data_IF_584415662847
#
_entry.id   IF_584415662847
#
_cell.length_a   1.000
_cell.length_b   1.000
_cell.length_c   1.000
_cell.angle_alpha   90.00
_cell.angle_beta   90.00
_cell.angle_gamma   90.00
#
_symmetry.space_group_name_H-M   'P 1'
#
loop_
_entity.id
_entity.type
_entity.pdbx_description
1 polymer ?
#
# COMPACT_ATOMS: atom_id res chain seq x y z
N UNK A 1 -7.59 -17.66 -6.80
CA UNK A 1 -6.68 -16.58 -6.50
C UNK A 1 -5.77 -16.26 -7.58
N UNK A 2 -5.50 -15.62 -8.26
CA UNK A 2 -4.13 -15.89 -9.11
C UNK A 2 -3.55 -14.12 -9.24
N UNK A 3 -2.43 -14.29 -9.91
CA UNK A 3 -1.86 -12.76 -10.12
C UNK A 3 -1.15 -12.74 -11.15
N UNK A 4 -2.05 -11.64 -11.62
CA UNK A 4 -1.55 -11.45 -12.95
C UNK A 4 -1.21 -10.05 -13.36
N UNK A 5 -0.37 -9.39 -12.10
CA UNK A 5 0.05 -7.97 -12.49
C UNK A 5 2.07 -8.32 -12.23
N UNK A 6 2.34 -7.71 -12.46
CA UNK A 6 4.59 -7.45 -12.26
C UNK A 6 4.36 -7.06 -10.58
N UNK A 7 4.57 -7.76 -9.54
CA UNK A 7 4.99 -6.84 -8.01
C UNK A 7 5.66 -5.86 -8.21
N UNK A 8 5.97 -5.13 -7.42
CA UNK A 8 6.73 -3.84 -7.34
C UNK A 8 7.52 -4.30 -5.54
N UNK A 9 8.89 -4.39 -5.67
CA UNK A 9 9.95 -4.31 -4.75
C UNK A 9 10.61 -3.32 -4.11
N UNK A 10 10.14 -2.76 -2.63
CA UNK A 10 10.80 -1.57 -2.32
C UNK A 10 11.27 -1.65 -1.00
N UNK A 11 12.34 -1.19 -0.27
CA UNK A 11 12.62 -1.45 1.04
C UNK A 11 11.97 -2.78 1.57
N UNK A 12 12.79 -4.15 0.75
CA UNK A 12 12.61 -5.30 1.58
C UNK A 12 11.46 -5.96 1.49
N UNK A 13 10.05 -4.92 1.15
CA UNK A 13 8.78 -5.52 1.11
C UNK A 13 8.05 -5.69 -0.33
N UNK A 14 7.72 -7.02 -0.95
CA UNK A 14 6.80 -6.87 -1.74
C UNK A 14 5.37 -6.76 -2.22
N UNK A 15 5.16 -5.64 -3.05
CA UNK A 15 3.61 -5.21 -3.17
C UNK A 15 3.34 -5.69 -4.60
N UNK A 16 2.34 -6.36 -4.60
CA UNK A 16 1.32 -7.23 -5.83
C UNK A 16 0.10 -7.35 -5.72
N UNK A 17 -0.47 -7.29 -6.84
CA UNK A 17 -1.78 -7.42 -6.97
C UNK A 17 -2.79 -9.10 -7.38
N UNK A 18 -3.53 -9.30 -6.80
CA UNK A 18 -3.84 -10.36 -7.09
C UNK A 18 -5.90 -10.42 -7.59
N UNK A 19 -6.20 -10.91 -8.11
CA UNK A 19 -8.00 -11.72 -8.55
C UNK A 19 -8.35 -12.26 -7.64
N UNK A 20 -9.44 -12.05 -7.57
CA UNK A 20 -9.88 -13.05 -6.78
C UNK A 20 -11.20 -13.49 -7.43
N UNK A 21 -11.85 -14.20 -8.27
CA UNK A 21 -12.85 -14.64 -9.25
C UNK A 21 -14.00 -14.86 -8.31
N UNK A 22 -15.27 -14.52 -7.91
CA UNK A 22 -16.70 -14.26 -7.61
C UNK A 22 -17.29 -15.63 -7.55
N UNK A 23 -17.46 -16.09 -6.86
CA UNK A 23 -18.13 -17.19 -6.77
C UNK A 23 -19.83 -17.48 -7.36
N UNK A 24 -19.44 -18.23 -8.63
CA UNK A 24 -20.37 -18.00 -9.26
C UNK A 24 -21.60 -17.08 -9.45
N UNK A 25 -22.28 -16.56 -10.86
CA UNK A 25 -22.55 -15.78 -10.76
C UNK A 25 -24.28 -16.08 -10.50
N UNK A 26 -25.26 -15.22 -9.90
CA UNK A 26 -26.24 -15.76 -9.23
C UNK A 26 -27.73 -15.61 -10.82
N UNK A 27 -26.83 -15.11 -12.25
CA UNK A 27 -27.59 -14.94 -12.75
C UNK A 27 -26.62 -15.11 -14.20
N UNK A 28 -27.26 -16.24 -15.45
CA UNK A 28 -26.48 -16.56 -16.95
C UNK A 28 -26.09 -15.70 -17.83
N UNK A 29 -26.75 -14.15 -17.62
CA UNK A 29 -26.05 -12.67 -18.31
C UNK A 29 -25.12 -12.12 -17.44
N UNK A 30 -25.14 -11.93 -15.96
CA UNK A 30 -24.28 -10.92 -15.44
C UNK A 30 -22.58 -12.04 -15.20
N UNK A 31 -21.77 -11.41 -15.70
CA UNK A 31 -20.24 -12.09 -15.58
C UNK A 31 -20.06 -12.02 -14.62
N UNK A 32 -19.84 -12.90 -13.40
CA UNK A 32 -19.13 -12.84 -12.11
C UNK A 32 -18.39 -11.58 -12.12
N UNK A 33 -18.49 -10.63 -11.52
CA UNK A 33 -17.52 -9.57 -11.21
C UNK A 33 -16.54 -9.86 -9.94
N UNK A 34 -15.84 -10.77 -10.18
CA UNK A 34 -14.65 -10.99 -9.52
C UNK A 34 -13.83 -9.37 -8.32
N UNK A 35 -13.35 -9.67 -7.32
CA UNK A 35 -12.43 -8.81 -6.42
C UNK A 35 -11.14 -8.34 -6.92
N UNK A 36 -10.49 -7.44 -6.98
CA UNK A 36 -9.00 -7.72 -6.66
C UNK A 36 -8.45 -7.69 -4.57
N UNK A 37 -7.33 -7.79 -4.84
CA UNK A 37 -6.79 -7.71 -3.43
C UNK A 37 -5.31 -6.79 -3.43
N UNK A 38 -5.21 -5.87 -3.17
CA UNK A 38 -3.85 -5.28 -2.68
C UNK A 38 -2.81 -6.69 -1.84
N UNK A 39 -1.68 -7.07 -2.03
CA UNK A 39 -0.85 -7.46 -1.18
C UNK A 39 0.43 -6.45 -0.87
N UNK A 40 0.50 -6.53 0.63
CA UNK A 40 2.21 -6.01 1.21
C UNK A 40 2.21 -7.17 2.35
N UNK A 41 3.48 -8.10 1.54
CA UNK A 41 3.77 -8.61 2.03
C UNK A 41 5.46 -8.47 2.45
N UNK A 42 6.58 -9.11 3.29
CA UNK A 42 8.22 -8.77 3.55
C UNK A 42 8.64 -9.88 3.03
N UNK A 43 9.74 -9.49 1.97
CA UNK A 43 10.77 -10.13 0.66
C UNK A 43 11.08 -11.36 1.86
N UNK A 44 11.34 -11.11 3.45
CA UNK A 44 12.43 -12.40 3.65
C UNK A 44 11.31 -13.66 4.16
N UNK A 45 10.25 -13.24 4.47
CA UNK A 45 9.22 -14.77 4.83
C UNK A 45 8.07 -14.92 4.27
N UNK A 46 7.59 -13.81 4.09
CA UNK A 46 5.96 -13.17 3.35
C UNK A 46 5.57 -13.09 4.32
N UNK A 47 5.64 -12.88 5.69
CA UNK A 47 4.65 -12.94 6.90
C UNK A 47 4.33 -10.76 6.26
N UNK A 48 3.09 -10.70 7.24
CA UNK A 48 2.42 -9.47 7.13
C UNK A 48 3.42 -8.51 7.09
N UNK A 49 3.53 -7.28 7.14
CA UNK A 49 4.39 -5.86 7.21
C UNK A 49 4.07 -5.35 8.43
N UNK A 50 2.99 -5.77 8.92
CA UNK A 50 2.25 -4.37 10.13
C UNK A 50 0.63 -5.11 10.16
N UNK A 51 0.30 -4.73 11.26
CA UNK A 51 -1.05 -5.10 11.73
C UNK A 51 -1.87 -4.33 11.11
N UNK A 52 -3.18 -4.83 9.98
CA UNK A 52 -4.04 -3.87 9.30
C UNK A 52 -5.08 -3.43 10.07
N UNK A 53 -6.05 -4.66 10.57
CA UNK A 53 -6.96 -4.92 11.43
C UNK A 53 -6.81 -3.97 13.13
N UNK A 54 -6.29 -3.77 13.25
CA UNK A 54 -5.67 -3.11 14.73
C UNK A 54 -5.67 -4.38 16.39
N UNK A 55 -5.88 -5.84 15.74
CA UNK A 55 -6.07 -6.68 17.03
C UNK A 55 -4.68 -7.13 17.24
N UNK A 56 -3.86 -6.41 17.48
CA UNK A 56 -2.53 -6.75 18.01
C UNK A 56 -1.87 -7.88 17.70
N UNK A 57 -2.19 -8.71 16.76
CA UNK A 57 -1.40 -9.97 15.89
C UNK A 57 -1.17 -9.32 14.45
N UNK A 58 -0.32 -10.52 14.17
CA UNK A 58 0.86 -10.30 12.83
C UNK A 58 -0.18 -11.72 12.11
N UNK A 59 -1.10 -11.58 11.43
CA UNK A 59 -1.73 -12.83 10.65
C UNK A 59 -1.91 -12.95 9.26
N UNK A 60 -2.62 -13.64 8.79
CA UNK A 60 -2.98 -13.55 7.31
C UNK A 60 -3.96 -12.40 6.75
N UNK A 61 -4.69 -12.19 7.66
CA UNK A 61 -5.42 -11.17 7.25
C UNK A 61 -4.84 -10.01 6.86
N UNK A 62 -3.42 -9.78 8.12
CA UNK A 62 -2.95 -8.28 7.54
C UNK A 62 -1.93 -8.12 6.50
N UNK A 63 -1.92 -9.21 5.62
CA UNK A 63 -1.44 -9.35 4.34
C UNK A 63 -2.09 -8.37 3.39
N UNK A 64 -3.26 -8.23 2.84
CA UNK A 64 -3.87 -7.60 1.91
C UNK A 64 -5.20 -7.27 2.27
N UNK A 65 -5.39 -5.89 1.23
CA UNK A 65 -6.14 -5.19 1.53
C UNK A 65 -7.27 -5.52 0.45
N UNK A 66 -8.82 -5.47 0.27
CA UNK A 66 -9.74 -5.48 -0.63
C UNK A 66 -9.83 -4.29 -1.33
N UNK A 67 -9.93 -4.18 -2.67
CA UNK A 67 -10.03 -2.72 -3.75
C UNK A 67 -11.43 -2.72 -3.69
N UNK A 68 -11.99 -1.93 -3.64
CA UNK A 68 -13.04 -1.38 -3.94
C UNK A 68 -13.50 -2.04 -5.53
N UNK A 69 -12.54 -1.61 -6.57
CA UNK A 69 -12.18 -1.68 -7.54
C UNK A 69 -12.86 -2.99 -8.16
N UNK A 70 -14.23 -3.27 -8.98
CA UNK A 70 -14.20 -4.57 -9.68
C UNK A 70 -13.16 -5.29 -10.76
N UNK A 71 -13.31 -6.51 -10.82
CA UNK A 71 -12.35 -7.37 -11.87
C UNK A 71 -11.12 -7.03 -11.49
N UNK A 72 -10.00 -6.66 -12.62
CA UNK A 72 -8.75 -7.54 -12.91
C UNK A 72 -8.09 -5.93 -12.41
N UNK A 73 -7.79 -5.50 -11.12
CA UNK A 73 -6.60 -4.30 -10.89
C UNK A 73 -5.22 -4.54 -11.95
N UNK A 74 -5.10 -3.38 -12.33
CA UNK A 74 -3.76 -2.82 -13.40
C UNK A 74 -2.56 -3.50 -12.25
N UNK A 75 -1.70 -2.63 -13.48
CA UNK A 75 0.08 -2.76 -13.07
C UNK A 75 0.20 -1.97 -11.58
N UNK A 76 0.38 -2.46 -10.41
CA UNK A 76 0.95 -1.36 -9.30
C UNK A 76 2.05 -0.01 -9.71
N UNK A 77 1.48 1.05 -9.67
CA UNK A 77 2.51 2.23 -10.18
C UNK A 77 3.13 3.30 -8.93
N UNK A 78 3.82 3.42 -8.33
CA UNK A 78 4.37 4.53 -7.54
C UNK A 78 4.55 6.03 -8.08
N UNK A 79 3.79 6.97 -7.76
CA UNK A 79 4.28 8.20 -8.58
C UNK A 79 4.56 8.71 -7.16
N UNK A 80 5.61 9.53 -7.37
CA UNK A 80 6.59 10.45 -6.99
C UNK A 80 6.66 11.81 -7.37
N UNK A 81 5.25 12.54 -6.93
CA UNK A 81 5.13 14.56 -7.08
C UNK A 81 6.04 14.84 -5.90
N UNK A 82 6.41 14.56 -4.62
CA UNK A 82 6.76 14.88 -3.81
C UNK A 82 7.37 14.00 -3.46
N UNK A 83 8.72 14.52 -2.85
CA UNK A 83 9.77 13.24 -1.99
C UNK A 83 9.44 12.82 -0.83
N UNK A 84 8.67 13.80 -0.13
CA UNK A 84 8.11 13.75 1.34
C UNK A 84 6.68 12.51 1.32
N UNK A 85 5.85 12.71 0.12
CA UNK A 85 4.81 12.18 0.10
C UNK A 85 4.34 11.08 -0.85
N UNK A 86 4.82 10.07 -1.22
CA UNK A 86 4.73 9.36 -2.43
C UNK A 86 3.19 8.58 -2.73
N UNK A 87 2.89 8.25 -3.36
CA UNK A 87 1.39 7.93 -3.78
C UNK A 87 2.06 6.91 -4.30
N UNK A 88 0.68 6.02 -3.93
CA UNK A 88 0.89 4.60 -4.81
C UNK A 88 -1.18 4.84 -5.53
N UNK A 89 -0.64 4.04 -6.96
CA UNK A 89 -2.25 3.61 -7.15
C UNK A 89 -2.35 2.38 -7.70
N UNK A 90 -3.40 1.87 -7.65
CA UNK A 90 -4.07 0.85 -8.75
C UNK A 90 -5.16 1.21 -9.15
N UNK A 91 -5.38 1.96 -10.41
CA UNK A 91 -6.21 1.61 -11.23
C UNK A 91 -6.56 2.94 -10.49
N UNK A 92 -8.01 3.06 -10.05
CA UNK A 92 -8.80 4.77 -9.46
C UNK A 92 -8.21 4.68 -8.00
N UNK A 93 -8.13 3.80 -7.17
CA UNK A 93 -7.27 4.05 -5.86
C UNK A 93 -6.24 4.86 -5.98
N UNK A 94 -6.13 5.49 -5.15
CA UNK A 94 -5.11 6.01 -5.43
C UNK A 94 -4.55 6.71 -3.60
N UNK A 95 -3.35 6.31 -3.14
CA UNK A 95 -3.66 6.43 -1.16
C UNK A 95 -2.00 6.97 -0.96
N UNK A 96 -1.74 7.49 0.20
CA UNK A 96 -0.39 7.98 0.60
C UNK A 96 0.09 6.09 0.51
N UNK A 97 1.36 6.55 0.25
CA UNK A 97 3.01 5.23 0.73
C UNK A 97 3.35 5.64 1.98
N UNK A 98 2.99 6.76 2.68
CA UNK A 98 3.77 7.13 4.14
C UNK A 98 2.33 7.58 4.99
N UNK A 99 2.86 7.34 6.40
CA UNK A 99 2.06 7.31 7.69
C UNK A 99 1.85 9.10 7.25
N UNK A 100 0.54 9.43 6.70
CA UNK A 100 0.42 11.04 7.21
C UNK A 100 0.60 11.04 8.67
N UNK A 101 1.21 12.61 8.76
CA UNK A 101 1.20 13.02 9.92
C UNK A 101 0.13 14.60 10.32
N UNK A 102 -0.18 15.12 11.32
CA UNK A 102 -0.78 16.19 11.64
C UNK A 102 0.01 17.09 11.80
N UNK A 103 -0.31 18.80 11.86
CA UNK A 103 0.75 20.07 12.38
C UNK A 103 1.57 19.65 13.47
N UNK A 104 1.13 18.84 14.36
CA UNK A 104 1.50 18.22 15.84
C UNK A 104 2.76 17.43 15.49
N UNK A 105 2.68 16.34 14.55
CA UNK A 105 3.63 15.52 14.22
C UNK A 105 3.22 13.89 14.81
N UNK A 106 1.99 14.05 14.83
CA UNK A 106 1.04 12.78 15.33
C UNK A 106 0.71 11.94 14.30
N UNK A 107 0.99 10.64 14.08
CA UNK A 107 0.21 9.78 13.01
C UNK A 107 -1.24 9.89 12.73
N UNK A 108 -1.88 10.82 11.35
CA UNK A 108 -2.99 10.75 11.13
C UNK A 108 -3.51 8.64 11.35
N UNK A 109 -4.72 8.49 11.41
CA UNK A 109 -5.33 7.09 11.12
C UNK A 109 -6.00 6.91 9.58
N UNK A 110 -5.51 5.59 9.22
CA UNK A 110 -6.28 5.50 7.67
C UNK A 110 -7.06 5.40 8.13
N UNK A 111 -7.96 5.37 6.29
CA UNK A 111 -9.55 5.14 6.50
C UNK A 111 -9.89 4.60 5.89
N UNK A 112 -9.12 3.77 5.46
CA UNK A 112 -9.09 2.10 4.70
C UNK A 112 -8.38 1.36 4.70
N UNK A 113 -8.64 -0.02 4.64
CA UNK A 113 -7.80 -1.29 4.56
C UNK A 113 -6.74 -1.10 3.52
N UNK A 114 -6.78 -0.20 2.64
CA UNK A 114 -6.02 -0.04 1.31
C UNK A 114 -4.81 1.34 2.09
N UNK A 115 -5.29 1.96 2.18
CA UNK A 115 -4.70 3.18 2.89
C UNK A 115 -3.58 2.24 3.90
N UNK A 116 -4.23 1.73 5.00
CA UNK A 116 -3.81 1.37 6.23
C UNK A 116 -2.41 0.22 5.41
N UNK A 117 -2.78 -0.45 4.79
CA UNK A 117 -1.61 -1.39 3.58
C UNK A 117 -0.59 -0.57 3.31
N UNK A 118 -0.81 0.86 2.53
CA UNK A 118 -0.07 1.35 1.79
C UNK A 118 0.67 2.43 2.45
N UNK A 119 0.47 2.73 3.54
CA UNK A 119 1.44 3.74 4.53
C UNK A 119 2.74 2.88 5.32
N UNK A 120 2.69 1.45 5.04
CA UNK A 120 3.38 0.56 5.50
C UNK A 120 4.61 0.17 4.32
N UNK A 121 4.56 0.53 3.56
CA UNK A 121 5.18 0.40 2.25
C UNK A 121 6.83 1.12 2.42
N UNK A 122 6.76 2.66 3.08
CA UNK A 122 7.66 3.51 2.92
C UNK A 122 7.60 3.76 5.31
N UNK A 123 6.28 3.56 5.14
CA UNK A 123 6.50 3.51 6.54
C UNK A 123 6.67 5.47 7.12
N UNK A 124 7.25 6.11 8.32
CA UNK A 124 7.71 7.03 8.85
C UNK A 124 8.67 7.16 8.29
N UNK A 125 8.31 8.03 6.79
CA UNK A 125 8.94 8.75 5.99
C UNK A 125 10.08 10.35 6.18
N UNK A 126 11.05 9.70 6.92
CA UNK A 126 11.46 11.21 7.27
C UNK A 126 12.97 11.00 6.41
N UNK A 127 13.02 12.03 5.64
CA UNK A 127 14.56 12.24 5.21
C UNK A 127 15.75 12.30 5.91
N UNK A 128 16.09 12.01 5.59
CA UNK A 128 17.97 12.68 6.28
C UNK A 128 18.19 13.36 5.03
N UNK A 129 17.84 14.74 5.32
CA UNK A 129 18.15 16.16 4.20
C UNK A 129 19.58 16.16 4.87
N UNK A 130 20.42 15.39 3.99
CA UNK A 130 22.37 15.79 3.98
C UNK A 130 22.31 16.59 2.94
N UNK A 131 22.39 17.93 3.34
CA UNK A 131 22.62 19.57 2.89
C UNK A 131 22.21 20.31 3.50
N UNK A 132 22.04 20.63 5.43
CA UNK A 132 21.88 21.59 5.38
C UNK A 132 23.45 21.46 5.96
N UNK A 133 24.96 21.76 5.56
CA UNK A 133 25.81 22.38 5.96
C UNK A 133 25.72 24.29 5.61
N UNK A 134 24.90 24.64 6.64
CA UNK A 134 25.66 26.12 6.79
C UNK A 134 26.94 26.13 7.13
N UNK A 135 28.14 26.79 5.91
CA UNK A 135 29.28 27.34 6.57
C UNK A 135 29.24 28.51 7.55
N UNK A 136 28.81 28.74 8.71
CA UNK A 136 28.89 30.28 8.98
C UNK A 136 30.62 30.17 8.73
N UNK A 137 30.84 31.34 7.92
CA UNK A 137 31.83 31.67 7.75
C UNK A 137 31.84 32.51 8.66
N UNK A 138 32.72 32.65 9.78
CA UNK A 138 33.26 33.88 11.07
C UNK A 138 33.96 34.87 9.91
N UNK A 139 33.25 36.25 10.58
CA UNK A 139 34.10 37.19 10.21
C UNK A 139 34.88 37.09 9.59
#
# INVERSE_FOLDING_TARGET
EKILSSPVIVNYKVFFTSYVPASSSTSACAPPAGNSRAYLVSLVDGNAVGDLNGDDELDENDRFATLTQTGIAPDTKILIEDATNPTICLGTECVSAVVPVDEDGNPEACASDFECLSQNIFGRYQRVMRGSWSTDVEQ
#
